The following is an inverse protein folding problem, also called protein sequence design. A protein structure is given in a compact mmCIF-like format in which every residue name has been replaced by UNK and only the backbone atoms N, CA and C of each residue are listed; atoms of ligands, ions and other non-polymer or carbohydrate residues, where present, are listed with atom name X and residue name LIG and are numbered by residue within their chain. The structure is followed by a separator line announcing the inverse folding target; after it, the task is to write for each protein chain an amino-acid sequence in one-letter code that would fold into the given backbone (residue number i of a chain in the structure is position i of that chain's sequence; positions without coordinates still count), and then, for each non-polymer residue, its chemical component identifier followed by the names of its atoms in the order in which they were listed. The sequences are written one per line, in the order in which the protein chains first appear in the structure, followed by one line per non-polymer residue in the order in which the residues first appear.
data_IF_017716021414
#
_entry.id   IF_017716021414
#
_cell.length_a   1.000
_cell.length_b   1.000
_cell.length_c   1.000
_cell.angle_alpha   90.00
_cell.angle_beta   90.00
_cell.angle_gamma   90.00
#
_symmetry.space_group_name_H-M   'P 1'
#
loop_
_entity.id
_entity.type
_entity.pdbx_description
1 polymer ?
#
# COMPACT_ATOMS: atom_id res chain seq x y z
N UNK A 1 -43.21 70.79 -56.06
CA UNK A 1 -44.48 70.30 -55.12
C UNK A 1 -44.47 68.73 -55.43
N UNK A 2 -43.64 67.98 -55.51
CA UNK A 2 -43.23 66.99 -54.80
C UNK A 2 -43.83 65.75 -55.19
N UNK A 3 -42.70 64.87 -55.61
CA UNK A 3 -41.54 64.11 -55.00
C UNK A 3 -42.44 62.82 -53.70
N UNK A 4 -42.15 61.51 -53.66
CA UNK A 4 -42.27 60.97 -52.65
C UNK A 4 -43.79 59.44 -52.78
N UNK A 5 -43.74 58.40 -53.25
CA UNK A 5 -44.53 57.52 -52.86
C UNK A 5 -43.80 56.30 -53.50
N UNK A 6 -42.75 55.65 -52.92
CA UNK A 6 -42.57 54.46 -53.00
C UNK A 6 -40.63 54.44 -52.28
N UNK A 7 -40.37 54.46 -50.96
CA UNK A 7 -39.52 54.55 -50.48
C UNK A 7 -39.03 53.52 -49.32
N UNK A 8 -40.10 53.00 -49.01
CA UNK A 8 -40.90 52.52 -47.88
C UNK A 8 -40.96 51.42 -47.30
N UNK A 9 -40.51 50.26 -48.67
CA UNK A 9 -40.42 49.04 -48.92
C UNK A 9 -39.07 47.99 -49.02
N UNK A 10 -37.81 49.23 -49.45
CA UNK A 10 -36.63 48.62 -49.12
C UNK A 10 -35.84 48.66 -48.24
N UNK A 11 -36.36 49.50 -47.40
CA UNK A 11 -35.11 50.05 -46.08
C UNK A 11 -35.45 49.21 -45.11
N UNK A 12 -36.57 48.44 -45.40
CA UNK A 12 -37.21 47.47 -44.23
C UNK A 12 -36.48 46.10 -44.20
N UNK A 13 -36.04 45.85 -45.40
CA UNK A 13 -35.90 44.33 -45.80
C UNK A 13 -34.08 44.64 -45.59
N UNK A 14 -33.26 46.23 -45.76
CA UNK A 14 -31.93 46.35 -45.24
C UNK A 14 -31.74 46.52 -44.03
N UNK A 15 -32.52 46.57 -43.04
CA UNK A 15 -32.69 46.43 -41.93
C UNK A 15 -32.64 45.01 -41.46
N UNK A 16 -33.56 44.38 -41.78
CA UNK A 16 -33.78 42.78 -41.15
C UNK A 16 -32.80 42.18 -41.74
N UNK A 17 -32.20 42.14 -43.32
CA UNK A 17 -30.78 41.79 -43.83
C UNK A 17 -29.59 42.08 -42.74
N UNK A 18 -28.97 43.12 -42.51
CA UNK A 18 -27.86 43.92 -41.70
C UNK A 18 -28.54 42.74 -40.08
N UNK A 19 -29.58 43.08 -39.53
CA UNK A 19 -29.85 42.32 -38.13
C UNK A 19 -29.62 41.35 -38.60
N UNK A 20 -29.64 40.29 -39.25
CA UNK A 20 -29.57 38.84 -39.28
C UNK A 20 -28.32 38.73 -39.81
N UNK A 21 -27.29 39.62 -40.74
CA UNK A 21 -26.12 39.78 -40.63
C UNK A 21 -25.08 38.88 -39.33
N UNK A 22 -25.56 40.25 -38.95
CA UNK A 22 -25.03 40.41 -37.11
C UNK A 22 -25.18 39.23 -36.20
N UNK A 23 -26.25 38.58 -36.67
CA UNK A 23 -26.62 37.65 -35.59
C UNK A 23 -25.82 36.62 -35.97
N UNK A 24 -25.50 36.23 -37.44
CA UNK A 24 -25.01 34.98 -38.07
C UNK A 24 -23.42 35.09 -36.91
N UNK A 25 -23.19 36.24 -37.84
CA UNK A 25 -21.72 36.96 -37.05
C UNK A 25 -21.86 36.55 -36.06
N UNK A 26 -22.24 37.04 -34.98
CA UNK A 26 -22.59 36.46 -33.16
C UNK A 26 -22.29 35.09 -33.08
N UNK A 27 -23.07 34.11 -33.67
CA UNK A 27 -23.48 32.60 -33.56
C UNK A 27 -22.17 31.93 -33.86
N UNK A 28 -21.37 32.38 -34.90
CA UNK A 28 -20.05 31.84 -35.35
C UNK A 28 -19.29 32.24 -34.58
N UNK A 29 -19.06 33.55 -34.02
CA UNK A 29 -17.96 33.86 -33.16
C UNK A 29 -18.46 32.82 -31.93
N UNK A 30 -19.05 32.96 -31.21
CA UNK A 30 -19.70 32.16 -30.29
C UNK A 30 -19.11 31.36 -30.24
N UNK A 31 -19.43 30.13 -31.48
CA UNK A 31 -19.07 28.51 -31.91
C UNK A 31 -17.80 28.44 -31.96
N UNK A 32 -17.18 29.36 -32.64
CA UNK A 32 -15.07 29.39 -32.65
C UNK A 32 -15.08 29.98 -30.96
N UNK A 33 -15.73 30.54 -30.19
CA UNK A 33 -14.90 30.32 -28.33
C UNK A 33 -15.09 28.98 -27.95
N UNK A 34 -16.52 28.55 -28.42
CA UNK A 34 -16.75 27.26 -27.82
C UNK A 34 -15.88 25.83 -27.76
N UNK A 35 -15.24 26.38 -29.03
CA UNK A 35 -14.05 25.14 -30.20
C UNK A 35 -12.53 25.56 -29.31
N UNK A 36 -12.40 26.93 -29.06
CA UNK A 36 -11.15 27.24 -28.65
C UNK A 36 -10.95 26.71 -26.81
N UNK A 37 -12.12 27.11 -26.42
CA UNK A 37 -12.17 26.09 -24.86
C UNK A 37 -12.46 25.14 -24.93
N UNK A 38 -13.00 23.74 -25.73
CA UNK A 38 -12.86 23.17 -25.88
C UNK A 38 -11.54 22.25 -26.14
N UNK A 39 -10.71 22.99 -27.08
CA UNK A 39 -9.15 22.76 -27.66
C UNK A 39 -8.73 22.84 -25.93
N UNK A 40 -8.41 24.02 -25.22
CA UNK A 40 -8.08 24.27 -24.03
C UNK A 40 -7.89 22.64 -22.72
N UNK A 41 -9.02 22.55 -22.81
CA UNK A 41 -9.83 21.17 -22.49
C UNK A 41 -8.97 20.24 -22.82
N UNK A 42 -9.13 19.83 -23.68
CA UNK A 42 -8.68 18.75 -24.07
C UNK A 42 -6.74 18.74 -24.38
N UNK A 43 -6.56 19.78 -24.54
CA UNK A 43 -4.54 20.00 -24.17
C UNK A 43 -4.36 19.41 -22.71
N UNK A 44 -4.99 20.04 -21.89
CA UNK A 44 -5.36 19.65 -20.24
C UNK A 44 -5.70 18.75 -19.75
N UNK A 45 -6.13 17.88 -20.14
CA UNK A 45 -6.40 16.45 -20.25
C UNK A 45 -5.57 15.54 -20.97
N UNK A 46 -5.21 16.23 -21.90
CA UNK A 46 -3.97 14.92 -22.24
C UNK A 46 -2.52 15.23 -21.64
N UNK A 47 -2.29 16.84 -20.85
CA UNK A 47 -1.01 16.86 -20.17
C UNK A 47 -1.54 15.92 -18.81
N UNK A 48 -2.92 15.79 -18.19
CA UNK A 48 -2.90 15.34 -17.19
C UNK A 48 -2.68 13.75 -17.04
N UNK A 49 -3.44 13.15 -18.33
CA UNK A 49 -2.83 11.87 -18.62
C UNK A 49 -1.55 11.17 -19.04
N UNK A 50 -0.68 12.20 -19.74
CA UNK A 50 0.43 11.87 -20.04
C UNK A 50 1.43 12.35 -18.69
N UNK A 51 1.07 13.50 -17.35
CA UNK A 51 1.54 13.33 -16.19
C UNK A 51 1.12 11.41 -15.76
N UNK A 52 -0.06 11.22 -15.24
CA UNK A 52 -0.12 9.81 -14.90
C UNK A 52 0.43 8.88 -15.60
N UNK A 53 0.91 8.53 -17.27
CA UNK A 53 1.42 7.82 -17.35
C UNK A 53 2.91 8.10 -17.41
N UNK A 54 3.51 8.91 -17.21
CA UNK A 54 5.20 9.03 -16.43
C UNK A 54 5.02 8.82 -15.08
N UNK A 55 4.18 8.94 -14.62
CA UNK A 55 4.24 8.84 -12.77
C UNK A 55 4.02 6.96 -12.52
N UNK A 56 3.04 6.37 -13.47
CA UNK A 56 2.87 5.08 -13.81
C UNK A 56 4.02 4.14 -14.41
N UNK A 57 4.77 4.69 -15.17
CA UNK A 57 5.99 4.48 -16.38
C UNK A 57 7.08 4.43 -14.97
N UNK A 58 7.34 5.54 -14.05
CA UNK A 58 8.49 5.78 -13.38
C UNK A 58 8.41 4.95 -12.21
N UNK A 59 7.02 4.32 -11.78
CA UNK A 59 6.62 3.69 -10.89
C UNK A 59 7.25 1.82 -11.12
N UNK A 60 6.37 1.77 -12.27
CA UNK A 60 6.70 0.11 -12.97
C UNK A 60 7.94 -0.41 -13.06
N UNK A 61 8.92 0.62 -13.59
CA UNK A 61 10.30 0.44 -13.90
C UNK A 61 11.00 0.01 -12.29
N UNK A 62 10.17 1.02 -11.18
CA UNK A 62 11.04 0.48 -10.09
C UNK A 62 10.71 -0.34 -9.18
N UNK A 63 9.33 -0.98 -9.68
CA UNK A 63 8.81 -2.55 -9.20
C UNK A 63 8.79 -3.69 -10.40
N UNK A 64 9.14 -3.37 -11.47
CA UNK A 64 10.18 -4.25 -11.98
C UNK A 64 11.69 -4.98 -12.34
N UNK A 65 12.15 -3.86 -11.58
CA UNK A 65 13.52 -4.11 -11.41
C UNK A 65 13.58 -5.01 -9.79
N UNK A 66 12.49 -5.15 -8.79
CA UNK A 66 12.66 -5.83 -7.85
C UNK A 66 11.47 -6.81 -7.75
N UNK A 67 11.90 -8.20 -8.02
CA UNK A 67 11.52 -9.31 -8.42
C UNK A 67 10.19 -9.72 -7.30
N UNK A 68 10.58 -9.10 -6.10
CA UNK A 68 9.85 -9.14 -5.14
C UNK A 68 8.45 -8.77 -4.85
N UNK A 69 8.06 -8.25 -5.81
CA UNK A 69 6.46 -7.21 -5.94
C UNK A 69 5.70 -8.39 -6.26
N UNK A 70 5.77 -9.17 -7.13
CA UNK A 70 4.76 -10.48 -7.46
C UNK A 70 4.17 -10.97 -6.94
N UNK A 71 5.35 -11.51 -5.48
CA UNK A 71 4.70 -12.66 -4.56
C UNK A 71 3.57 -11.68 -3.34
N UNK A 72 4.34 -9.82 -3.20
CA UNK A 72 3.67 -9.10 -1.90
C UNK A 72 2.00 -8.70 -2.93
N UNK A 73 1.96 -8.87 -4.51
CA UNK A 73 0.80 -8.60 -5.40
C UNK A 73 -0.36 -10.43 -5.32
N UNK A 74 0.60 -10.57 -5.19
CA UNK A 74 -0.46 -12.36 -4.97
C UNK A 74 -1.20 -12.81 -3.55
N UNK A 75 -0.54 -12.26 -2.65
CA UNK A 75 -0.62 -11.97 -1.16
C UNK A 75 -1.94 -10.61 -1.37
N UNK A 76 -1.71 -9.57 -1.63
CA UNK A 76 -2.55 -8.39 -1.60
C UNK A 76 -3.98 -9.13 -2.49
N UNK A 77 -4.05 -9.19 -3.61
CA UNK A 77 -5.05 -10.02 -4.34
C UNK A 77 -5.57 -11.34 -3.34
N UNK A 78 -4.62 -12.36 -2.54
CA UNK A 78 -5.32 -13.28 -1.99
C UNK A 78 -6.12 -12.33 -0.86
N UNK A 79 -5.88 -11.44 -0.02
CA UNK A 79 -6.15 -10.89 0.91
C UNK A 79 -7.40 -10.07 0.24
N UNK A 80 -7.57 -9.29 -0.74
CA UNK A 80 -8.76 -8.73 -1.36
C UNK A 80 -9.30 -9.77 -1.51
N UNK A 81 -9.61 -10.94 -2.04
CA UNK A 81 -10.82 -12.14 -2.58
C UNK A 81 -11.28 -12.67 -1.21
N UNK A 82 -10.13 -12.64 0.40
CA UNK A 82 -10.49 -12.54 1.43
C UNK A 82 -11.15 -12.10 2.10
N UNK A 83 -11.19 -10.74 2.03
CA UNK A 83 -12.42 -9.87 2.20
C UNK A 83 -13.17 -10.01 1.55
N UNK A 84 -13.80 -9.72 0.37
CA UNK A 84 -14.65 -9.63 -0.46
C UNK A 84 -14.91 -11.10 -0.48
N UNK A 85 -14.76 -11.82 -0.06
CA UNK A 85 -15.85 -13.19 0.29
C UNK A 85 -16.16 -13.77 1.74
N UNK A 86 -15.25 -12.51 2.47
CA UNK A 86 -16.24 -12.64 3.49
C UNK A 86 -17.42 -11.77 3.37
N UNK A 87 -17.27 -10.16 2.92
CA UNK A 87 -18.43 -9.40 2.44
C UNK A 87 -19.68 -10.40 1.95
N UNK A 88 -19.07 -10.78 0.66
CA UNK A 88 -20.51 -11.79 -0.16
C UNK A 88 -20.83 -12.64 1.14
N UNK A 89 -20.07 -13.36 1.56
CA UNK A 89 -20.91 -14.58 3.08
C UNK A 89 -21.45 -13.43 3.59
N UNK A 90 -21.35 -12.54 4.35
CA UNK A 90 -22.46 -11.32 5.50
C UNK A 90 -23.57 -11.27 4.14
N UNK A 91 -23.49 -10.82 3.11
CA UNK A 91 -24.40 -9.81 2.20
C UNK A 91 -25.36 -11.25 1.78
N UNK A 92 -25.29 -12.48 1.58
CA UNK A 92 -25.90 -13.48 0.86
C UNK A 92 -26.63 -13.91 2.37
N UNK A 93 -26.09 -14.19 3.61
CA UNK A 93 -26.68 -14.33 4.68
C UNK A 93 -27.85 -13.48 4.81
N UNK A 94 -27.69 -12.13 5.05
CA UNK A 94 -28.46 -11.25 5.41
C UNK A 94 -30.07 -11.06 4.18
N UNK A 95 -29.38 -11.40 3.43
CA UNK A 95 -30.61 -11.59 1.85
C UNK A 95 -31.69 -13.14 1.90
N UNK A 96 -31.56 -13.82 3.02
CA UNK A 96 -32.49 -15.25 2.99
C UNK A 96 -32.77 -14.95 4.12
N UNK A 97 -32.78 -13.65 5.18
CA UNK A 97 -33.54 -13.44 6.63
C UNK A 97 -33.96 -12.36 6.11
N UNK A 98 -34.93 -11.88 5.47
CA UNK A 98 -35.63 -9.96 5.31
C UNK A 98 -36.94 -10.38 6.16
N UNK A 99 -37.08 -10.99 7.21
CA UNK A 99 -38.37 -11.09 8.00
C UNK A 99 -37.74 -11.49 9.39
N UNK A 100 -37.25 -10.34 10.42
CA UNK A 100 -37.52 -10.27 12.10
C UNK A 100 -36.82 -9.46 12.23
N UNK A 101 -37.33 -7.95 12.20
CA UNK A 101 -36.25 -6.63 13.03
C UNK A 101 -35.62 -7.04 14.35
N UNK A 102 -34.22 -7.27 14.20
CA UNK A 102 -33.77 -7.51 15.20
C UNK A 102 -32.38 -6.66 14.75
N UNK A 103 -31.70 -5.53 15.80
CA UNK A 103 -30.39 -5.45 15.46
C UNK A 103 -29.64 -5.71 15.08
N UNK A 104 -28.86 -5.72 14.00
CA UNK A 104 -27.29 -6.57 13.51
C UNK A 104 -26.15 -5.90 13.94
N UNK A 105 -25.98 -6.53 15.08
CA UNK A 105 -24.69 -6.65 15.57
C UNK A 105 -24.14 -7.97 15.63
N UNK A 106 -23.07 -8.19 15.03
CA UNK A 106 -22.25 -9.21 15.13
C UNK A 106 -22.79 -10.61 15.78
N UNK A 107 -23.30 -11.53 14.17
CA UNK A 107 -23.80 -13.20 14.72
C UNK A 107 -22.62 -13.65 13.70
N UNK A 108 -21.42 -13.91 14.14
CA UNK A 108 -21.07 -15.58 13.68
C UNK A 108 -21.81 -16.32 14.39
N UNK A 109 -22.31 -17.67 13.52
CA UNK A 109 -23.14 -18.36 14.41
C UNK A 109 -22.23 -18.86 15.54
N UNK A 110 -22.83 -19.49 16.59
CA UNK A 110 -21.77 -19.51 17.98
C UNK A 110 -21.30 -21.01 18.06
N UNK A 111 -21.61 -21.78 17.17
CA UNK A 111 -20.75 -22.88 16.74
C UNK A 111 -19.46 -22.74 15.94
N UNK A 112 -19.23 -21.97 14.94
CA UNK A 112 -18.08 -21.53 14.39
C UNK A 112 -17.53 -20.89 14.95
N UNK A 113 -18.44 -19.55 16.39
CA UNK A 113 -17.24 -19.33 16.98
C UNK A 113 -16.87 -19.91 18.20
N UNK A 114 -17.14 -21.08 18.41
CA UNK A 114 -16.69 -21.83 19.34
C UNK A 114 -15.57 -23.05 18.98
N UNK A 115 -15.95 -23.30 17.05
CA UNK A 115 -14.76 -24.25 16.98
C UNK A 115 -13.79 -23.52 16.84
N UNK A 116 -14.14 -21.85 16.08
CA UNK A 116 -12.70 -21.00 16.16
C UNK A 116 -12.01 -21.22 17.49
N UNK A 117 -12.73 -20.86 18.71
CA UNK A 117 -11.86 -20.31 19.94
C UNK A 117 -11.03 -21.47 20.05
N UNK A 118 -11.92 -23.06 20.17
CA UNK A 118 -11.40 -24.32 20.60
C UNK A 118 -10.14 -24.21 19.93
N UNK A 119 -9.93 -23.74 18.29
CA UNK A 119 -8.74 -24.46 17.81
C UNK A 119 -7.60 -23.32 17.99
N UNK A 120 -7.88 -22.25 18.34
CA UNK A 120 -7.27 -20.82 18.68
C UNK A 120 -5.82 -21.50 19.87
N UNK A 121 -6.92 -22.05 21.33
CA UNK A 121 -6.60 -22.31 22.69
C UNK A 121 -5.45 -23.62 22.37
N UNK A 122 -6.01 -24.57 21.24
CA UNK A 122 -5.07 -25.77 21.46
C UNK A 122 -3.49 -25.06 20.93
N UNK A 123 -3.51 -24.36 20.21
CA UNK A 123 -2.47 -23.93 19.13
C UNK A 123 -1.71 -23.15 19.74
N UNK A 124 -1.77 -22.31 20.71
CA UNK A 124 -0.98 -21.57 22.29
C UNK A 124 -0.88 -20.48 21.07
N UNK A 125 -1.70 -19.36 21.28
CA UNK A 125 -1.58 -18.02 19.90
C UNK A 125 -0.49 -17.60 19.98
N UNK A 126 -0.08 -17.25 18.55
CA UNK A 126 1.38 -16.67 18.31
C UNK A 126 1.50 -15.19 18.56
N UNK A 127 2.17 -14.89 20.22
CA UNK A 127 2.16 -13.51 20.48
C UNK A 127 2.63 -12.22 19.37
N UNK A 128 1.71 -11.28 19.28
CA UNK A 128 1.68 -10.37 18.05
C UNK A 128 2.93 -9.81 18.41
N UNK A 129 3.67 -9.27 17.07
CA UNK A 129 4.89 -8.64 17.04
C UNK A 129 4.75 -7.58 18.15
N UNK A 130 5.12 -6.84 19.45
CA UNK A 130 5.50 -5.81 20.14
C UNK A 130 6.47 -4.74 19.86
N UNK A 131 5.77 -3.50 19.16
CA UNK A 131 6.39 -2.48 18.22
C UNK A 131 7.78 -2.41 18.62
N UNK A 132 8.40 -1.20 17.88
CA UNK A 132 9.67 -0.98 18.28
C UNK A 132 9.87 0.14 19.15
N UNK A 133 10.60 -0.17 20.02
CA UNK A 133 11.15 0.68 21.73
C UNK A 133 12.15 1.05 21.87
N UNK A 134 13.39 -0.52 21.82
CA UNK A 134 14.90 0.17 22.01
C UNK A 134 15.17 -1.36 21.25
N UNK A 135 16.75 -0.68 21.03
CA UNK A 135 17.24 -2.24 20.42
C UNK A 135 17.67 -2.82 21.18
N UNK A 136 18.04 -2.85 22.54
CA UNK A 136 18.37 -3.96 23.47
C UNK A 136 17.02 -5.30 23.52
N UNK A 137 16.02 -5.07 23.35
CA UNK A 137 14.85 -5.45 23.29
C UNK A 137 14.48 -6.41 21.97
N UNK A 138 14.79 -5.83 20.79
CA UNK A 138 14.92 -6.55 20.05
C UNK A 138 16.11 -7.09 19.42
N UNK A 139 17.12 -6.57 19.79
CA UNK A 139 18.40 -7.86 20.15
C UNK A 139 18.19 -9.11 20.79
N UNK A 140 17.26 -8.87 22.06
CA UNK A 140 16.86 -10.29 22.95
C UNK A 140 15.68 -11.05 22.07
N UNK A 141 14.85 -10.23 21.49
CA UNK A 141 13.72 -11.22 20.57
C UNK A 141 14.91 -11.72 19.28
N UNK A 142 15.17 -11.38 19.00
CA UNK A 142 16.58 -12.06 17.84
C UNK A 142 17.33 -13.39 18.32
N UNK A 143 17.83 -12.94 19.30
CA UNK A 143 18.84 -14.18 20.24
C UNK A 143 17.81 -15.00 20.37
N UNK A 144 16.43 -14.82 21.20
CA UNK A 144 15.85 -15.69 21.69
C UNK A 144 15.27 -16.79 20.76
N UNK A 145 15.13 -16.13 19.40
CA UNK A 145 14.57 -16.94 18.23
C UNK A 145 15.61 -17.32 17.57
N UNK A 146 16.98 -17.32 17.70
CA UNK A 146 18.16 -17.67 17.20
C UNK A 146 18.43 -19.23 18.07
N UNK A 147 18.61 -19.07 19.06
CA UNK A 147 19.19 -20.06 19.89
C UNK A 147 17.86 -21.01 19.82
N UNK A 148 16.24 -20.88 19.89
CA UNK A 148 15.40 -21.93 19.24
C UNK A 148 15.55 -22.21 18.45
N UNK A 149 16.38 -21.79 17.52
CA UNK A 149 16.43 -22.15 15.88
C UNK A 149 17.81 -23.28 15.77
N UNK A 150 18.87 -22.91 16.84
CA UNK A 150 19.69 -23.78 16.85
C UNK A 150 19.99 -25.49 17.11
N UNK A 151 19.79 -25.97 16.34
CA UNK A 151 19.93 -27.97 16.51
C UNK A 151 21.32 -27.70 17.51
N UNK A 152 21.43 -28.57 18.42
CA UNK A 152 22.81 -29.71 19.11
C UNK A 152 22.58 -30.84 18.70
N UNK A 153 23.98 -31.55 18.54
CA UNK A 153 24.09 -32.52 17.99
C UNK A 153 24.76 -33.05 19.18
N UNK A 154 24.36 -34.01 19.92
CA UNK A 154 24.95 -34.41 21.09
C UNK A 154 25.65 -35.49 21.28
N UNK A 155 25.58 -35.98 19.85
CA UNK A 155 27.20 -36.95 19.78
C UNK A 155 28.46 -36.75 19.49
N UNK A 156 28.60 -35.31 18.70
CA UNK A 156 29.68 -34.25 18.22
C UNK A 156 30.34 -33.55 19.77
N UNK A 157 28.97 -33.18 20.67
CA UNK A 157 29.32 -32.64 21.92
C UNK A 157 30.09 -33.98 22.68
N UNK A 158 29.63 -35.04 22.78
CA UNK A 158 30.37 -36.54 23.71
C UNK A 158 31.77 -36.53 23.32
N UNK A 159 32.33 -36.68 21.60
CA UNK A 159 32.70 -36.82 21.12
C UNK A 159 34.37 -35.30 21.21
N UNK A 160 33.42 -34.41 21.60
CA UNK A 160 34.19 -33.35 22.20
C UNK A 160 34.85 -33.14 23.23
N UNK A 161 34.02 -33.65 24.02
CA UNK A 161 34.04 -33.64 25.35
C UNK A 161 35.06 -34.74 26.17
N UNK A 162 34.76 -36.22 25.82
CA UNK A 162 36.23 -36.80 25.38
C UNK A 162 37.69 -36.33 24.98
N UNK A 163 37.59 -36.05 23.65
CA UNK A 163 38.72 -35.54 23.12
C UNK A 163 39.50 -34.12 24.44
N UNK A 164 38.77 -33.40 25.13
CA UNK A 164 39.50 -32.33 25.95
C UNK A 164 39.36 -33.04 27.28
N UNK A 165 38.65 -34.06 27.79
CA UNK A 165 39.18 -34.21 28.93
C UNK A 165 37.92 -33.59 29.95
N UNK A 166 37.26 -33.48 31.24
CA UNK A 166 36.06 -32.99 31.35
C UNK A 166 36.79 -31.30 32.07
N UNK A 167 38.06 -31.83 32.98
CA UNK A 167 38.71 -30.69 33.66
C UNK A 167 39.28 -29.52 32.91
N UNK A 168 38.93 -29.60 30.99
CA UNK A 168 39.53 -28.44 30.10
C UNK A 168 38.31 -28.46 29.14
N UNK A 169 36.86 -29.32 29.35
CA UNK A 169 36.22 -28.97 28.91
C UNK A 169 35.33 -28.12 29.64
N UNK A 170 34.84 -28.36 30.57
CA UNK A 170 34.13 -27.29 31.68
C UNK A 170 35.27 -26.30 32.15
N UNK A 171 35.48 -25.59 31.68
CA UNK A 171 36.39 -24.33 31.79
C UNK A 171 35.64 -23.29 33.34
N UNK A 172 36.80 -23.34 33.84
CA UNK A 172 36.32 -22.96 35.33
C UNK A 172 37.35 -21.37 34.89
N UNK A 173 36.89 -20.44 35.79
CA UNK A 173 38.23 -19.50 35.59
C UNK A 173 39.21 -18.98 35.57
N UNK A 174 39.87 -20.32 36.59
CA UNK A 174 41.31 -20.14 36.21
C UNK A 174 42.13 -21.54 35.48
N UNK A 175 41.24 -22.17 33.92
CA UNK A 175 41.77 -23.43 32.91
C UNK A 175 41.59 -22.17 32.16
N UNK A 176 43.14 -22.41 31.62
CA UNK A 176 43.46 -21.80 29.89
C UNK A 176 42.87 -22.98 29.11
N UNK A 177 41.98 -22.95 28.63
CA UNK A 177 41.65 -23.85 27.39
C UNK A 177 41.07 -22.85 26.21
N UNK A 178 41.93 -22.22 26.27
CA UNK A 178 42.05 -21.40 24.82
C UNK A 178 43.14 -21.43 23.38
N UNK A 179 42.30 -21.81 22.70
CA UNK A 179 43.13 -22.28 21.38
C UNK A 179 43.23 -24.02 20.94
N UNK A 180 42.85 -24.66 21.68
CA UNK A 180 42.88 -26.46 22.26
C UNK A 180 41.85 -26.63 20.94
N UNK A 181 40.19 -25.90 20.16
CA UNK A 181 39.29 -26.48 19.76
C UNK A 181 39.67 -26.22 18.11
N UNK A 182 39.72 -26.80 17.44
CA UNK A 182 39.95 -26.46 15.81
C UNK A 182 38.54 -27.04 15.71
N UNK A 183 37.84 -26.50 15.00
CA UNK A 183 36.64 -25.98 14.48
C UNK A 183 36.28 -26.78 12.95
N UNK A 184 35.22 -27.94 12.64
CA UNK A 184 35.36 -28.49 11.45
C UNK A 184 35.12 -27.19 10.40
N UNK A 185 35.15 -27.60 9.19
CA UNK A 185 34.45 -27.05 7.96
C UNK A 185 33.27 -27.14 7.67
N UNK A 186 32.50 -28.01 8.04
CA UNK A 186 30.97 -28.30 8.43
C UNK A 186 29.98 -27.26 9.45
N UNK A 187 30.71 -26.86 10.91
CA UNK A 187 30.71 -25.81 11.54
C UNK A 187 30.39 -24.39 11.00
N UNK A 188 31.82 -24.50 10.14
CA UNK A 188 32.12 -23.03 9.46
C UNK A 188 30.73 -22.78 8.62
N UNK A 189 30.97 -23.56 7.96
CA UNK A 189 29.93 -23.56 6.61
C UNK A 189 28.18 -23.12 7.40
N UNK A 190 28.08 -23.76 8.58
CA UNK A 190 26.70 -23.63 8.85
C UNK A 190 26.32 -22.50 9.38
N UNK A 191 27.39 -22.00 9.96
CA UNK A 191 27.55 -20.48 10.66
C UNK A 191 27.70 -19.65 9.38
N UNK A 192 28.21 -19.86 8.35
CA UNK A 192 28.02 -18.33 7.00
C UNK A 192 26.60 -18.63 6.61
N UNK A 193 26.08 -19.73 7.08
CA UNK A 193 24.10 -20.33 6.38
C UNK A 193 23.77 -19.65 7.05
N UNK A 194 23.72 -19.51 8.43
CA UNK A 194 23.11 -19.00 9.59
C UNK A 194 23.42 -17.36 9.16
N UNK A 195 24.80 -16.85 9.11
CA UNK A 195 24.56 -15.26 8.88
C UNK A 195 23.78 -14.64 7.59
N UNK A 196 24.07 -15.08 6.43
CA UNK A 196 23.62 -15.34 5.43
C UNK A 196 21.84 -15.29 5.43
N UNK A 197 20.82 -15.95 5.82
CA UNK A 197 19.78 -16.26 6.46
C UNK A 197 19.13 -14.80 7.18
N UNK A 198 20.30 -14.88 8.28
CA UNK A 198 20.12 -13.49 9.23
C UNK A 198 19.93 -12.30 7.93
N UNK A 199 20.91 -11.79 7.60
CA UNK A 199 20.78 -10.50 6.58
C UNK A 199 19.69 -10.56 5.31
N UNK A 200 19.46 -12.04 5.11
CA UNK A 200 18.10 -11.71 3.88
C UNK A 200 17.02 -11.41 5.17
N UNK A 201 17.08 -12.03 6.14
CA UNK A 201 16.06 -11.25 7.25
C UNK A 201 15.45 -10.02 7.56
N UNK A 202 16.90 -9.78 7.73
CA UNK A 202 16.96 -8.10 7.60
C UNK A 202 16.75 -7.17 6.65
N UNK A 203 17.27 -7.80 5.54
CA UNK A 203 17.03 -7.11 4.37
C UNK A 203 15.35 -6.63 3.99
N UNK A 204 14.39 -8.16 4.43
CA UNK A 204 12.92 -8.22 4.50
C UNK A 204 12.41 -7.33 5.76
N UNK A 205 12.87 -6.79 6.58
CA UNK A 205 12.31 -6.21 7.82
C UNK A 205 11.35 -4.98 7.24
N UNK A 206 12.24 -4.26 6.40
CA UNK A 206 11.26 -3.11 5.82
C UNK A 206 10.25 -3.72 4.14
N UNK A 207 9.38 -3.35 4.32
CA UNK A 207 8.53 -3.97 3.22
C UNK A 207 7.89 -3.35 2.64
N UNK A 208 7.86 -3.21 1.08
CA UNK A 208 7.43 -2.21 0.03
C UNK A 208 6.04 -2.78 -0.06
N UNK A 209 5.13 -1.59 0.53
CA UNK A 209 3.49 -1.21 0.06
C UNK A 209 3.28 -1.36 -1.31
N UNK A 210 2.55 -2.30 -1.78
CA UNK A 210 1.93 -2.20 -3.39
C UNK A 210 1.10 -0.56 -3.49
N UNK A 211 1.45 -0.04 -4.31
CA UNK A 211 1.20 1.60 -5.02
C UNK A 211 -0.26 0.83 -5.22
N UNK A 212 -1.68 1.67 -5.21
CA UNK A 212 -2.67 1.55 -5.41
C UNK A 212 -2.90 2.79 -6.66
N UNK A 213 -3.32 2.49 -8.22
CA UNK A 213 -2.69 3.20 -9.16
C UNK A 213 -4.28 3.82 -9.72
N UNK A 214 -5.13 3.80 -8.50
CA UNK A 214 -6.28 4.47 -8.27
C UNK A 214 -6.63 5.33 -7.43
N UNK A 215 -5.53 5.68 -6.86
CA UNK A 215 -5.64 6.81 -6.07
C UNK A 215 -5.30 7.85 -5.97
N UNK A 216 -5.58 9.06 -5.29
CA UNK A 216 -5.06 10.58 -6.04
C UNK A 216 -3.70 10.56 -5.91
N UNK A 217 -3.45 11.21 -6.92
CA UNK A 217 -1.82 11.73 -7.16
C UNK A 217 -1.34 12.69 -6.43
N UNK A 218 -0.85 12.99 -5.49
CA UNK A 218 -0.61 14.31 -4.52
C UNK A 218 0.92 14.73 -4.64
N UNK A 219 2.00 13.73 -5.29
CA UNK A 219 3.19 14.24 -5.83
C UNK A 219 3.63 14.13 -6.89
N UNK A 220 4.86 14.37 -7.41
CA UNK A 220 5.43 14.86 -8.81
C UNK A 220 6.63 13.76 -8.30
N UNK A 221 7.87 13.07 -7.60
CA UNK A 221 8.86 12.51 -7.84
C UNK A 221 8.43 11.63 -6.42
N UNK A 222 9.47 10.60 -6.22
CA UNK A 222 9.74 9.28 -5.46
C UNK A 222 9.77 9.85 -3.66
N UNK A 223 10.41 11.30 -3.74
CA UNK A 223 11.03 11.68 -2.27
C UNK A 223 10.09 12.36 -1.91
N UNK A 224 9.24 12.90 -2.69
CA UNK A 224 7.92 14.27 -2.39
C UNK A 224 6.95 13.44 -1.71
N UNK A 225 6.70 11.70 -2.86
CA UNK A 225 5.65 11.30 -2.24
C UNK A 225 6.06 10.49 -0.63
N UNK A 226 7.45 10.41 -0.67
CA UNK A 226 7.78 10.16 1.08
C UNK A 226 7.74 10.73 2.01
N UNK A 227 7.61 12.14 1.63
CA UNK A 227 7.54 13.19 2.50
C UNK A 227 6.51 13.45 2.30
N UNK A 228 5.23 13.38 1.71
CA UNK A 228 3.73 13.36 2.30
C UNK A 228 3.36 12.13 3.07
N UNK A 229 3.77 11.15 2.76
CA UNK A 229 3.63 9.60 3.43
C UNK A 229 4.12 9.98 5.10
N UNK A 230 4.89 10.64 4.95
CA UNK A 230 5.68 11.28 6.47
C UNK A 230 4.67 12.33 7.13
N UNK A 231 4.20 13.46 6.30
CA UNK A 231 3.31 14.39 6.89
C UNK A 231 1.89 13.84 7.31
N UNK A 232 1.37 12.98 6.41
CA UNK A 232 0.27 11.96 6.60
C UNK A 232 0.19 11.14 7.85
N UNK A 233 1.52 10.75 8.53
CA UNK A 233 1.73 10.03 9.56
C UNK A 233 1.73 10.81 10.84
N UNK A 234 2.00 12.21 11.01
CA UNK A 234 1.77 12.81 12.16
C UNK A 234 0.94 13.77 12.32
N UNK A 235 0.52 14.17 10.97
CA UNK A 235 -0.71 15.00 10.66
C UNK A 235 -1.77 14.95 9.84
N UNK A 236 -1.98 13.62 9.79
CA UNK A 236 -3.31 12.92 8.81
C UNK A 236 -4.73 13.15 10.14
N UNK A 237 -4.05 12.80 11.49
CA UNK A 237 -4.97 12.68 12.21
C UNK A 237 -6.04 14.19 12.20
N UNK A 238 -4.60 15.05 11.93
CA UNK A 238 -5.52 16.65 12.84
C UNK A 238 -5.87 17.28 11.56
N UNK A 239 -5.77 16.54 10.20
CA UNK A 239 -6.29 17.28 9.33
C UNK A 239 -6.98 16.75 8.58
N UNK A 240 -7.75 15.61 9.46
CA UNK A 240 -8.53 14.83 8.58
C UNK A 240 -10.13 15.72 7.78
N UNK A 241 -10.39 16.76 8.99
CA UNK A 241 -11.48 17.61 8.57
C UNK A 241 -11.65 18.84 7.13
N UNK A 242 -9.78 19.03 7.12
CA UNK A 242 -9.79 19.96 6.12
C UNK A 242 -9.93 19.29 4.97
N UNK A 243 -9.09 17.85 4.56
CA UNK A 243 -9.11 17.33 3.73
C UNK A 243 -10.67 16.63 3.65
N UNK A 244 -11.81 16.53 4.28
CA UNK A 244 -12.82 16.46 3.86
C UNK A 244 -14.10 17.65 3.33
N UNK A 245 -13.39 18.70 3.64
CA UNK A 245 -14.16 19.95 3.27
C UNK A 245 -12.76 19.87 1.97
N UNK A 246 -11.88 19.57 1.52
CA UNK A 246 -11.43 20.37 0.34
C UNK A 246 -12.11 18.66 -1.04
N UNK A 247 -12.59 17.83 -0.21
CA UNK A 247 -13.19 17.02 -0.89
C UNK A 247 -14.77 17.17 -1.45
N UNK A 248 -15.29 17.94 -0.53
CA UNK A 248 -16.71 18.40 -0.47
C UNK A 248 -16.79 19.94 -1.18
N UNK A 249 -15.51 20.23 -2.01
CA UNK A 249 -15.56 21.28 -2.86
C UNK A 249 -15.16 22.82 -1.74
N UNK A 250 -14.81 22.89 -0.90
CA UNK A 250 -14.29 24.09 -0.29
C UNK A 250 -15.83 24.57 0.66
N UNK A 251 -16.81 24.13 0.34
CA UNK A 251 -18.10 24.82 0.90
C UNK A 251 -18.28 24.55 2.22
N UNK A 252 -17.72 25.06 2.91
CA UNK A 252 -18.34 25.63 4.53
C UNK A 252 -19.97 25.87 4.67
#
# INVERSE_FOLDING_TARGET
MDAQVNTCSSANYTLCLSTLLVAIDHVQSCTLLAGARNGIYIRLNHIKNMRERVAIQGYKGIVETDGKCDKILKNFEKSKQKTMTKFYKKDNFLGGRSVKNQKYEQIEPLTVAAENMSKKDIKGGVKPSQDFSIYSLFHIRQYNRLTKNKKTDFEAYERSREKMGDAAFYCEDNTVAIGLHKDSKESIDALCDDLQRQDEKRAKYSRRRTHDDDADINFINERNMKFNKKLERFYGEYTEEIKQNLERGTAV
#
